data_IF_515142713498
#
_entry.id   IF_515142713498
#
_cell.length_a   1.000
_cell.length_b   1.000
_cell.length_c   1.000
_cell.angle_alpha   90.00
_cell.angle_beta   90.00
_cell.angle_gamma   90.00
#
_symmetry.space_group_name_H-M   'P 1'
#
loop_
_entity.id
_entity.type
_entity.pdbx_description
1 polymer ?
#
# COMPACT_ATOMS: atom_id res chain seq x y z
N UNK A 1 14.85 -13.98 -20.43
CA UNK A 1 13.88 -13.78 -18.61
C UNK A 1 13.37 -12.75 -18.95
N UNK A 2 11.64 -12.43 -18.53
CA UNK A 2 11.15 -10.79 -18.96
C UNK A 2 10.89 -11.05 -16.89
N UNK A 3 11.79 -10.02 -16.32
CA UNK A 3 11.57 -9.96 -14.90
C UNK A 3 10.48 -8.62 -15.06
N UNK A 4 9.42 -9.09 -14.68
CA UNK A 4 8.28 -7.92 -14.55
C UNK A 4 7.82 -7.87 -13.07
N UNK A 5 8.69 -7.67 -12.05
CA UNK A 5 8.81 -7.08 -10.95
C UNK A 5 9.38 -6.14 -10.21
N UNK A 6 9.38 -5.29 -10.63
CA UNK A 6 9.57 -3.47 -10.49
C UNK A 6 8.95 -2.73 -11.18
N UNK A 7 8.51 -1.81 -10.85
CA UNK A 7 7.29 -0.69 -11.03
C UNK A 7 8.15 0.55 -10.19
N UNK A 8 8.70 1.77 -10.87
CA UNK A 8 9.14 2.83 -10.06
C UNK A 8 7.57 3.92 -9.83
N UNK A 9 7.63 4.33 -8.53
CA UNK A 9 6.47 5.28 -8.08
C UNK A 9 6.53 6.78 -8.94
N UNK A 10 5.54 7.29 -10.00
CA UNK A 10 5.54 8.19 -10.53
C UNK A 10 5.18 9.37 -9.62
N UNK A 11 5.94 9.71 -8.99
CA UNK A 11 5.95 11.09 -7.69
C UNK A 11 6.91 11.95 -7.98
N UNK A 12 7.68 12.18 -8.73
CA UNK A 12 8.17 13.20 -9.19
C UNK A 12 7.45 14.61 -10.15
N UNK A 13 6.25 14.33 -10.65
CA UNK A 13 5.27 15.39 -10.72
C UNK A 13 4.76 16.37 -9.29
N UNK A 14 4.75 15.27 -8.19
CA UNK A 14 4.30 16.02 -7.05
C UNK A 14 4.96 16.74 -5.85
N UNK A 15 6.56 16.15 -6.35
CA UNK A 15 7.13 16.68 -5.26
C UNK A 15 7.70 18.12 -5.73
N UNK A 16 7.71 19.32 -6.65
CA UNK A 16 7.92 19.85 -6.99
C UNK A 16 7.04 20.84 -6.19
N UNK A 17 7.33 21.63 -5.23
CA UNK A 17 6.47 22.66 -4.72
C UNK A 17 5.97 22.08 -3.37
N UNK A 18 6.04 20.87 -3.24
CA UNK A 18 4.92 20.48 -2.36
C UNK A 18 6.27 19.95 -1.31
N UNK A 19 5.70 19.39 0.10
CA UNK A 19 7.01 19.00 0.76
C UNK A 19 6.69 17.14 1.44
N UNK A 20 6.24 16.17 0.66
CA UNK A 20 6.35 14.85 0.44
C UNK A 20 7.37 14.16 1.20
N UNK A 21 7.00 12.94 2.08
CA UNK A 21 7.98 12.24 2.69
C UNK A 21 7.89 10.80 1.68
N UNK A 22 9.46 10.60 1.09
CA UNK A 22 9.43 9.64 0.50
C UNK A 22 10.35 8.61 0.96
N UNK A 23 9.30 7.04 0.79
CA UNK A 23 9.95 5.98 1.25
C UNK A 23 11.32 5.69 0.31
N UNK A 24 12.14 4.89 1.07
CA UNK A 24 13.45 4.23 0.05
C UNK A 24 13.17 3.40 -1.57
N UNK A 25 11.78 2.98 -1.57
CA UNK A 25 11.38 2.38 -2.78
C UNK A 25 10.72 3.62 -3.47
N UNK A 26 11.28 4.81 -2.98
CA UNK A 26 10.67 6.01 -3.84
C UNK A 26 9.38 6.47 -3.69
N UNK A 27 8.60 5.92 -3.36
CA UNK A 27 6.97 5.97 -2.85
C UNK A 27 6.62 7.08 -2.31
N UNK A 28 5.77 7.90 -2.19
CA UNK A 28 5.14 9.22 -1.29
C UNK A 28 4.99 8.02 0.69
N UNK A 29 5.51 7.75 1.44
CA UNK A 29 4.92 7.17 2.89
C UNK A 29 3.44 7.81 3.40
N UNK A 30 2.79 7.16 3.21
CA UNK A 30 1.56 6.78 3.81
C UNK A 30 1.69 6.09 5.48
N UNK A 31 0.88 6.24 6.23
CA UNK A 31 0.71 6.33 7.36
C UNK A 31 -0.73 5.23 7.67
N UNK A 32 -1.54 4.27 8.44
CA UNK A 32 -2.34 3.30 8.52
C UNK A 32 -3.30 3.65 8.28
N UNK A 33 -3.81 5.54 7.82
CA UNK A 33 -5.08 6.48 7.79
C UNK A 33 -4.90 6.17 6.37
N UNK A 34 -3.77 5.83 5.53
CA UNK A 34 -3.42 6.65 4.31
C UNK A 34 -3.13 8.12 3.89
N UNK A 35 -2.83 9.04 4.79
CA UNK A 35 -2.58 10.41 5.21
C UNK A 35 -1.03 10.25 4.49
N UNK A 36 -0.50 11.27 3.88
CA UNK A 36 0.68 11.60 3.36
C UNK A 36 1.43 12.85 4.79
N UNK A 37 2.57 13.05 4.53
CA UNK A 37 3.33 14.05 5.44
C UNK A 37 2.17 15.48 5.42
N UNK A 38 1.88 15.12 3.92
CA UNK A 38 0.74 16.98 3.71
C UNK A 38 -0.64 16.57 4.25
N UNK A 39 -0.90 17.35 5.39
CA UNK A 39 -2.04 18.01 5.81
C UNK A 39 -3.38 17.60 4.61
N UNK A 40 -4.30 17.02 4.50
CA UNK A 40 -5.27 16.98 4.22
C UNK A 40 -5.05 16.11 2.66
N UNK A 41 -3.89 15.76 2.34
CA UNK A 41 -3.85 14.73 1.31
C UNK A 41 -3.89 13.39 1.78
N UNK A 42 -4.28 12.48 0.80
CA UNK A 42 -4.52 11.00 0.69
C UNK A 42 -4.00 10.27 -0.50
N UNK A 43 -2.79 9.38 0.18
CA UNK A 43 -2.31 8.55 -1.21
C UNK A 43 -2.90 7.04 -0.72
N UNK A 44 -2.82 6.15 -2.37
CA UNK A 44 -3.35 4.93 -2.27
C UNK A 44 -2.60 4.22 -3.92
N UNK A 45 -2.47 3.01 -3.82
CA UNK A 45 -1.65 2.36 -4.74
C UNK A 45 -0.42 2.11 -4.88
N UNK A 46 -0.11 1.99 -6.26
CA UNK A 46 1.42 2.26 -6.75
C UNK A 46 2.59 3.22 -6.50
N UNK A 47 1.89 4.31 -5.92
CA UNK A 47 2.76 5.61 -5.82
C UNK A 47 2.76 5.27 -4.17
N UNK A 48 2.40 4.93 -3.31
CA UNK A 48 2.73 4.70 -1.71
C UNK A 48 3.84 4.16 -1.79
N UNK A 49 4.55 4.02 -0.37
CA UNK A 49 5.17 3.41 0.61
C UNK A 49 4.39 3.29 1.80
N UNK A 50 3.89 2.33 2.33
CA UNK A 50 3.22 1.55 3.48
C UNK A 50 4.38 2.18 4.64
N UNK A 51 3.71 2.60 5.59
CA UNK A 51 5.21 3.42 6.39
C UNK A 51 4.63 3.03 7.83
N UNK A 52 3.58 2.04 8.02
CA UNK A 52 2.73 1.82 9.35
C UNK A 52 3.60 0.37 9.43
N UNK A 53 3.32 -0.22 10.80
CA UNK A 53 3.94 -1.49 11.42
C UNK A 53 3.64 -2.39 10.10
N UNK A 54 3.66 -2.91 9.21
CA UNK A 54 3.11 -4.41 8.42
C UNK A 54 3.38 -5.66 9.45
N UNK A 55 1.79 -6.13 8.94
CA UNK A 55 2.04 -7.48 10.18
C UNK A 55 2.84 -8.36 8.88
N UNK A 56 3.52 -9.20 9.40
CA UNK A 56 4.93 -10.24 9.15
C UNK A 56 3.92 -10.82 8.09
N UNK A 57 3.12 -11.38 8.01
CA UNK A 57 2.08 -12.29 6.68
C UNK A 57 1.63 -10.98 5.73
N UNK A 58 2.12 -9.40 5.71
CA UNK A 58 1.71 -8.80 4.71
C UNK A 58 2.62 -8.04 4.30
N UNK A 59 2.65 -7.64 2.83
CA UNK A 59 3.98 -7.70 1.88
C UNK A 59 3.33 -6.65 0.87
N UNK A 60 3.51 -5.33 0.90
CA UNK A 60 3.56 -4.48 0.23
C UNK A 60 4.00 -4.77 -1.30
N UNK A 61 2.49 -5.16 -1.56
CA UNK A 61 2.73 -5.18 -3.50
C UNK A 61 2.07 -4.22 -4.58
N UNK A 62 2.22 -4.07 -5.77
CA UNK A 62 1.98 -2.75 -6.37
C UNK A 62 1.14 -3.92 -7.33
N UNK A 63 0.11 -4.12 -6.76
CA UNK A 63 -0.63 -5.22 -7.54
C UNK A 63 -2.17 -4.40 -7.57
N UNK A 64 -2.69 -4.30 -8.69
CA UNK A 64 -4.82 -3.53 -8.94
C UNK A 64 -5.54 -4.19 -7.57
N UNK A 65 -5.08 -5.09 -6.83
CA UNK A 65 -6.09 -5.45 -5.67
C UNK A 65 -5.34 -4.45 -4.86
N UNK A 66 -4.43 -4.57 -4.22
CA UNK A 66 -4.23 -3.88 -3.45
C UNK A 66 -4.49 -2.04 -3.55
N UNK A 67 -3.80 -2.07 -4.56
CA UNK A 67 -4.50 -0.63 -4.94
C UNK A 67 -6.16 -0.29 -5.20
N UNK A 68 -7.02 -0.82 -5.23
CA UNK A 68 -8.71 -0.95 -5.07
C UNK A 68 -8.67 -1.10 -3.50
N UNK A 69 -7.74 -2.03 -3.12
CA UNK A 69 -8.09 -2.02 -1.39
C UNK A 69 -7.77 -0.68 -0.64
N UNK A 70 -6.17 -0.01 -0.70
CA UNK A 70 -6.19 1.16 -0.28
C UNK A 70 -7.35 2.38 -0.42
N UNK A 71 -8.02 2.20 -2.21
CA UNK A 71 -8.33 3.29 -2.41
C UNK A 71 -9.48 3.48 -1.69
N UNK A 72 -10.28 2.15 -1.47
CA UNK A 72 -11.30 2.08 -0.54
C UNK A 72 -11.21 2.36 0.70
N UNK A 73 -10.25 1.98 1.33
CA UNK A 73 -9.81 2.60 2.78
C UNK A 73 -9.20 3.96 2.79
N UNK A 74 -8.32 4.31 1.66
CA UNK A 74 -7.81 5.84 2.10
C UNK A 74 -9.53 6.70 1.72
N UNK A 75 -10.98 6.37 1.32
CA UNK A 75 -12.24 6.80 1.63
C UNK A 75 -12.83 6.67 2.55
N UNK A 76 -12.84 5.89 3.11
CA UNK A 76 -13.40 5.54 4.65
C UNK A 76 -12.70 6.35 5.55
N UNK A 77 -11.55 6.47 5.35
CA UNK A 77 -10.16 7.52 6.43
C UNK A 77 -10.73 9.15 6.19
N UNK A 78 -10.87 9.20 4.90
CA UNK A 78 -11.41 10.77 3.73
C UNK A 78 -12.97 10.73 5.23
N UNK A 79 -13.63 10.37 4.84
CA UNK A 79 -15.50 10.57 5.69
C UNK A 79 -15.21 10.45 7.23
N UNK A 80 -14.26 9.66 7.90
CA UNK A 80 -13.97 9.60 9.17
C UNK A 80 -13.56 10.67 9.97
N UNK A 81 -12.55 11.71 9.09
CA UNK A 81 -11.88 12.58 9.07
C UNK A 81 -12.92 13.56 8.94
N UNK A 82 -14.01 13.68 8.08
CA UNK A 82 -14.55 14.97 8.34
C UNK A 82 -15.93 14.86 8.82
N UNK A 83 -16.09 13.15 9.51
CA UNK A 83 -16.84 13.14 11.04
C UNK A 83 -16.69 13.17 12.56
N UNK A 84 -14.82 13.72 12.46
CA UNK A 84 -14.47 13.40 13.64
C UNK A 84 -14.46 12.24 14.04
N UNK A 85 -14.31 11.15 13.06
CA UNK A 85 -15.07 9.63 13.73
C UNK A 85 -13.18 8.81 13.71
N UNK A 86 -12.75 8.19 14.33
CA UNK A 86 -12.02 7.11 14.32
C UNK A 86 -11.90 5.91 13.53
N UNK A 87 -11.11 5.52 12.36
CA UNK A 87 -11.31 3.98 11.32
C UNK A 87 -10.23 3.36 12.40
N UNK A 88 -10.36 2.02 12.28
CA UNK A 88 -9.75 0.92 12.27
C UNK A 88 -9.20 0.42 10.88
N UNK A 89 -7.49 0.11 11.12
CA UNK A 89 -7.31 -0.66 9.63
C UNK A 89 -8.08 -1.73 8.93
N UNK A 90 -8.35 -1.72 8.40
CA UNK A 90 -9.07 -3.16 7.48
C UNK A 90 -8.01 -4.28 7.93
N UNK A 91 -8.60 -5.45 7.95
CA UNK A 91 -8.22 -6.69 8.12
C UNK A 91 -7.25 -7.31 6.84
N UNK A 92 -7.53 -6.31 6.08
CA UNK A 92 -7.33 -6.79 4.10
C UNK A 92 -5.74 -5.89 4.39
N UNK A 93 -5.28 -5.36 5.19
CA UNK A 93 -3.42 -5.15 5.12
C UNK A 93 -3.17 -6.08 6.40
N UNK A 94 -3.53 -6.68 7.03
CA UNK A 94 -2.95 -7.44 7.94
C UNK A 94 -2.80 -9.08 7.44
N UNK A 95 -3.22 -9.29 5.93
CA UNK A 95 -3.18 -10.84 5.80
C UNK A 95 -3.01 -10.84 4.33
N UNK A 96 -1.44 -11.25 3.94
CA UNK A 96 -1.32 -12.44 2.43
C UNK A 96 -2.46 -13.72 2.43
N UNK A 97 -3.58 -13.89 2.08
CA UNK A 97 -4.25 -15.09 1.42
C UNK A 97 -3.72 -15.09 0.22
N UNK A 98 -2.37 -15.98 0.46
CA UNK A 98 -2.09 -16.45 -0.91
C UNK A 98 -2.73 -18.19 -0.33
N UNK A 99 -3.18 -18.23 -1.38
CA UNK A 99 -3.68 -19.90 -1.19
C UNK A 99 -2.97 -20.47 -2.71
N UNK A 100 -1.50 -20.79 -1.63
CA UNK A 100 -0.35 -21.89 -2.44
C UNK A 100 -0.98 -23.30 -2.53
N UNK A 101 -1.75 -23.95 -3.83
CA UNK A 101 -1.53 -25.48 -3.43
C UNK A 101 -0.50 -26.27 -3.76
N UNK A 102 -0.16 -26.69 -2.35
CA UNK A 102 1.40 -27.82 -2.57
C UNK A 102 1.65 -28.24 -3.40
N UNK A 103 2.19 -28.13 -4.49
CA UNK A 103 2.68 -28.39 -5.39
C UNK A 103 3.14 -30.20 -5.06
N UNK A 104 2.40 -31.04 -5.45
CA UNK A 104 3.04 -32.29 -5.29
C UNK A 104 4.18 -32.67 -6.16
N UNK A 105 5.52 -32.42 -5.40
CA UNK A 105 6.53 -33.47 -6.64
C UNK A 105 6.52 -34.46 -6.08
N UNK A 106 6.45 -35.14 -7.05
CA UNK A 106 6.95 -36.88 -6.52
C UNK A 106 8.33 -37.10 -6.97
N UNK A 107 8.99 -37.35 -6.24
CA UNK A 107 10.18 -37.64 -6.75
C UNK A 107 10.34 -39.23 -6.83
N UNK A 108 10.92 -39.73 -7.86
CA UNK A 108 10.96 -41.02 -7.86
C UNK A 108 12.71 -40.56 -8.33
N UNK A 109 13.33 -41.49 -7.42
CA UNK A 109 14.79 -41.41 -7.10
C UNK A 109 15.19 -42.67 -6.83
#
# INVERSE_FOLDING_TARGET
MVGATEVTPNIEPFLCGNNFDVGEDGGLKVDDHMHTSVSDIYAAGDICTASWQPSPVWQQMRLWTQARQMGWYAAKCMAAATLGQSTDMDFSFELFAHVVLPGKYHTWG
#
